data_IF_216016789901
#
_entry.id   IF_216016789901
#
_cell.length_a   1.000
_cell.length_b   1.000
_cell.length_c   1.000
_cell.angle_alpha   90.00
_cell.angle_beta   90.00
_cell.angle_gamma   90.00
#
_symmetry.space_group_name_H-M   'P 1'
#
loop_
_entity.id
_entity.type
_entity.pdbx_description
1 polymer ?
#
# COMPACT_ATOMS: atom_id res chain seq x y z
N UNK A 1 -19.29 -10.38 17.79
CA UNK A 1 -20.36 -10.71 16.33
C UNK A 1 -19.79 -11.05 15.11
N UNK A 2 -20.78 -12.21 14.94
CA UNK A 2 -20.43 -12.96 13.28
C UNK A 2 -20.63 -11.82 11.87
N UNK A 3 -20.04 -10.77 11.07
CA UNK A 3 -20.35 -10.28 10.28
C UNK A 3 -21.19 -11.27 9.16
N UNK A 4 -22.62 -10.35 9.07
CA UNK A 4 -23.68 -10.97 7.78
C UNK A 4 -23.02 -11.50 6.69
N UNK A 5 -22.33 -12.38 5.95
CA UNK A 5 -21.92 -12.81 4.76
C UNK A 5 -23.01 -12.87 3.76
N UNK A 6 -22.49 -12.04 2.61
CA UNK A 6 -23.09 -11.93 1.40
C UNK A 6 -22.73 -12.47 -0.02
N UNK A 7 -22.64 -13.41 -0.90
CA UNK A 7 -21.89 -14.18 -2.22
C UNK A 7 -22.38 -13.22 -3.33
N UNK A 8 -21.36 -12.78 -4.06
CA UNK A 8 -21.77 -12.08 -5.39
C UNK A 8 -21.00 -12.64 -6.32
N UNK A 9 -20.91 -12.58 -7.24
CA UNK A 9 -20.23 -12.97 -8.41
C UNK A 9 -19.85 -11.69 -9.78
N UNK A 10 -18.34 -11.21 -9.63
CA UNK A 10 -18.11 -10.30 -9.89
C UNK A 10 -16.83 -10.72 -10.70
N UNK A 11 -16.15 -9.80 -11.80
CA UNK A 11 -14.78 -10.03 -12.34
C UNK A 11 -14.12 -9.79 -11.50
N UNK A 12 -12.90 -10.84 -11.59
CA UNK A 12 -11.84 -10.92 -10.20
C UNK A 12 -10.63 -10.44 -10.89
N UNK A 13 -10.56 -9.40 -12.23
CA UNK A 13 -9.33 -8.65 -12.45
C UNK A 13 -9.88 -7.42 -11.94
N UNK A 14 -10.73 -6.88 -12.14
CA UNK A 14 -11.20 -5.20 -11.82
C UNK A 14 -12.72 -5.44 -10.07
N UNK A 15 -12.48 -6.21 -9.66
CA UNK A 15 -13.28 -6.11 -8.06
C UNK A 15 -12.39 -6.77 -7.24
N UNK A 16 -12.93 -6.59 -6.24
CA UNK A 16 -12.33 -7.23 -4.87
C UNK A 16 -12.68 -8.30 -4.42
N UNK A 17 -12.33 -9.48 -3.79
CA UNK A 17 -12.53 -10.46 -3.36
C UNK A 17 -13.46 -10.29 -1.87
N UNK A 18 -13.58 -9.72 -1.08
CA UNK A 18 -14.17 -9.20 -0.02
C UNK A 18 -14.54 -8.03 0.22
N UNK A 19 -15.93 -7.20 0.68
CA UNK A 19 -15.75 -5.48 0.92
C UNK A 19 -16.98 -5.51 1.75
N UNK A 20 -16.75 -4.72 2.74
CA UNK A 20 -17.86 -3.91 3.71
C UNK A 20 -19.11 -3.83 2.81
N UNK A 21 -20.28 -3.81 3.48
CA UNK A 21 -21.92 -3.79 2.70
C UNK A 21 -22.60 -2.83 3.90
N UNK A 22 -22.55 -1.93 3.47
CA UNK A 22 -23.37 -0.67 4.32
C UNK A 22 -24.99 -0.80 3.60
N UNK A 23 -25.07 -0.95 2.42
CA UNK A 23 -26.57 -1.19 1.45
C UNK A 23 -26.82 -2.10 0.65
N UNK A 24 -27.92 -2.17 -0.19
CA UNK A 24 -28.16 -3.10 -0.84
C UNK A 24 -27.66 -3.29 -2.33
N UNK A 25 -27.45 -1.92 -2.42
CA UNK A 25 -26.67 -1.44 -4.09
C UNK A 25 -25.25 -1.77 -3.98
N UNK A 26 -24.34 -1.55 -2.84
CA UNK A 26 -23.21 -2.17 -2.82
C UNK A 26 -23.38 -3.30 -3.34
N UNK A 27 -24.24 -4.50 -3.08
CA UNK A 27 -24.04 -5.76 -4.01
C UNK A 27 -23.69 -5.53 -5.54
N UNK A 28 -23.82 -4.72 -5.98
CA UNK A 28 -24.44 -4.48 -7.37
C UNK A 28 -23.61 -2.65 -8.33
N UNK A 29 -23.99 -2.31 -7.36
CA UNK A 29 -22.70 -1.12 -7.17
C UNK A 29 -21.58 -1.40 -8.21
N UNK A 30 -20.96 -0.19 -8.85
CA UNK A 30 -19.90 -0.41 -9.33
C UNK A 30 -18.47 -0.24 -8.31
N UNK A 31 -16.78 -0.86 -8.85
CA UNK A 31 -15.92 -0.17 -7.78
C UNK A 31 -15.24 0.55 -8.84
N UNK A 32 -14.45 1.64 -8.02
CA UNK A 32 -13.65 2.31 -8.39
C UNK A 32 -13.89 3.52 -7.57
N UNK A 33 -13.49 4.97 -8.33
CA UNK A 33 -13.42 6.26 -7.25
C UNK A 33 -14.46 6.37 -6.99
N UNK A 34 -15.82 6.10 -7.78
CA UNK A 34 -16.66 6.32 -7.09
C UNK A 34 -17.59 6.25 -5.53
N UNK A 35 -16.52 5.26 -5.58
CA UNK A 35 -16.27 5.43 -3.67
C UNK A 35 -15.97 6.31 -2.99
N UNK A 36 -14.81 6.89 -3.49
CA UNK A 36 -14.34 8.38 -2.93
C UNK A 36 -15.30 9.49 -2.78
N UNK A 37 -16.29 9.69 -4.12
CA UNK A 37 -17.41 10.37 -3.82
C UNK A 37 -18.20 10.28 -3.50
N UNK A 38 -18.82 9.38 -3.02
CA UNK A 38 -20.26 8.73 -2.15
C UNK A 38 -19.80 9.08 -0.69
N UNK A 39 -20.92 10.84 -0.49
CA UNK A 39 -21.13 10.74 0.86
C UNK A 39 -22.03 9.48 1.60
N UNK A 40 -21.24 9.00 2.30
CA UNK A 40 -21.39 7.99 3.44
C UNK A 40 -21.69 8.72 4.87
N UNK A 41 -23.39 9.01 5.08
CA UNK A 41 -23.14 9.24 6.39
C UNK A 41 -22.95 8.26 7.49
N UNK A 42 -22.17 7.56 8.13
CA UNK A 42 -21.91 7.18 9.50
C UNK A 42 -22.26 6.18 9.35
N UNK A 43 -22.61 4.86 8.26
CA UNK A 43 -23.47 3.85 8.13
C UNK A 43 -22.68 2.71 8.94
N UNK A 44 -23.63 1.69 9.61
CA UNK A 44 -23.20 0.71 10.18
C UNK A 44 -22.85 0.06 9.23
N UNK A 45 -21.64 -0.77 9.13
CA UNK A 45 -21.49 -2.21 8.44
C UNK A 45 -22.30 -3.15 8.65
N UNK A 46 -23.54 -2.86 7.65
CA UNK A 46 -24.49 -4.46 7.72
C UNK A 46 -23.59 -5.76 7.87
N UNK A 47 -22.42 -6.10 6.85
CA UNK A 47 -21.85 -7.27 6.57
C UNK A 47 -20.52 -7.18 5.84
N UNK A 48 -20.51 -8.48 4.93
CA UNK A 48 -19.50 -8.54 4.06
C UNK A 48 -19.92 -8.97 2.95
N UNK A 49 -19.36 -8.49 2.06
CA UNK A 49 -19.55 -9.73 0.42
C UNK A 49 -18.71 -10.03 0.09
N UNK A 50 -18.39 -11.39 -0.15
CA UNK A 50 -17.66 -12.45 -0.48
C UNK A 50 -17.84 -12.67 -2.15
N UNK A 51 -16.96 -12.26 -2.57
CA UNK A 51 -16.38 -12.66 -4.36
C UNK A 51 -16.25 -14.22 -4.93
N UNK A 52 -17.46 -14.98 -5.29
CA UNK A 52 -17.37 -15.89 -5.48
C UNK A 52 -16.43 -16.96 -6.69
N UNK A 53 -16.18 -15.50 -7.71
CA UNK A 53 -14.90 -15.90 -8.49
C UNK A 53 -13.65 -15.86 -7.68
N UNK A 54 -13.12 -15.73 -6.83
CA UNK A 54 -12.06 -16.42 -6.25
C UNK A 54 -11.90 -17.81 -4.96
N UNK A 55 -11.71 -18.37 -5.89
CA UNK A 55 -11.78 -19.97 -5.52
C UNK A 55 -11.20 -20.08 -3.75
N UNK A 56 -12.36 -20.63 -3.06
CA UNK A 56 -12.49 -21.05 -1.47
C UNK A 56 -12.49 -19.59 -0.61
N UNK A 57 -12.85 -18.36 -1.22
CA UNK A 57 -13.07 -16.74 -0.72
C UNK A 57 -13.11 -17.02 0.74
N UNK A 58 -14.18 -17.53 0.88
CA UNK A 58 -14.32 -17.21 2.90
C UNK A 58 -13.73 -18.05 3.63
N UNK A 59 -12.81 -19.01 3.31
CA UNK A 59 -12.26 -19.35 3.98
C UNK A 59 -10.19 -18.91 4.04
N UNK A 60 -10.19 -18.41 2.71
CA UNK A 60 -9.24 -17.47 2.65
C UNK A 60 -9.21 -15.67 3.11
N UNK A 61 -10.55 -15.44 3.55
CA UNK A 61 -10.91 -14.16 4.18
C UNK A 61 -10.78 -13.89 5.46
N UNK A 62 -11.19 -15.61 6.29
CA UNK A 62 -11.34 -15.79 7.39
C UNK A 62 -9.72 -16.09 7.84
N UNK A 63 -8.93 -16.84 7.11
CA UNK A 63 -7.97 -16.68 7.25
C UNK A 63 -6.76 -15.45 7.48
N UNK A 64 -6.86 -14.70 6.49
CA UNK A 64 -6.43 -13.32 6.42
C UNK A 64 -7.06 -12.25 7.66
N UNK A 65 -7.95 -12.06 7.65
CA UNK A 65 -8.62 -11.61 9.01
C UNK A 65 -8.12 -12.18 10.46
N UNK A 66 -7.88 -13.35 10.29
CA UNK A 66 -7.81 -13.81 11.59
C UNK A 66 -6.27 -13.49 12.01
N UNK A 67 -5.45 -13.13 11.23
CA UNK A 67 -4.04 -12.87 10.81
C UNK A 67 -3.72 -11.25 11.47
N UNK A 68 -4.63 -10.49 10.55
CA UNK A 68 -4.81 -8.53 10.83
C UNK A 68 -5.34 -8.69 12.63
N UNK A 69 -6.22 -9.20 12.85
CA UNK A 69 -6.65 -8.91 14.27
C UNK A 69 -6.71 -9.71 15.44
N UNK A 70 -4.86 -10.47 14.98
CA UNK A 70 -3.52 -10.70 15.72
C UNK A 70 -3.77 -9.67 17.02
N UNK A 71 -3.43 -10.00 18.77
CA UNK A 71 -3.29 -8.56 19.41
C UNK A 71 -1.55 -8.38 19.29
N UNK A 72 -0.87 -9.55 19.04
CA UNK A 72 0.73 -9.22 18.66
C UNK A 72 1.32 -9.39 17.57
N UNK A 73 1.51 -8.97 16.69
CA UNK A 73 2.03 -9.42 15.22
C UNK A 73 3.29 -9.67 15.00
N UNK A 74 4.05 -10.31 13.62
CA UNK A 74 4.89 -10.74 13.23
C UNK A 74 5.14 -10.25 11.89
N UNK A 75 6.01 -9.10 11.56
CA UNK A 75 6.51 -8.29 10.33
C UNK A 75 7.50 -8.69 9.94
N UNK A 76 7.64 -9.24 8.48
CA UNK A 76 8.65 -9.59 8.18
C UNK A 76 8.95 -9.03 6.70
N UNK A 77 10.73 -8.11 6.99
CA UNK A 77 11.19 -7.12 5.84
C UNK A 77 12.16 -7.96 5.37
N UNK A 78 12.22 -7.57 3.79
CA UNK A 78 12.81 -7.83 2.54
C UNK A 78 13.58 -6.68 2.15
N UNK A 79 14.81 -6.76 2.33
CA UNK A 79 15.81 -5.21 1.66
C UNK A 79 16.01 -4.27 2.90
N UNK A 80 17.27 -4.40 3.08
CA UNK A 80 17.91 -3.47 4.45
C UNK A 80 18.65 -2.21 3.30
N UNK A 81 18.31 -1.78 2.62
CA UNK A 81 18.96 -0.38 1.74
C UNK A 81 18.16 0.54 2.96
N UNK A 82 18.63 2.00 2.41
CA UNK A 82 18.36 2.71 3.11
C UNK A 82 16.68 3.06 3.56
N UNK A 83 16.02 2.68 2.49
CA UNK A 83 14.47 2.69 2.75
C UNK A 83 14.03 1.88 3.89
N UNK A 84 14.59 0.13 3.90
CA UNK A 84 14.40 -0.98 4.52
C UNK A 84 14.94 -0.63 5.86
N UNK A 85 16.04 -0.54 5.86
CA UNK A 85 16.81 -0.18 7.17
C UNK A 85 15.90 0.96 7.82
N UNK A 86 15.92 2.32 7.51
CA UNK A 86 14.92 2.96 8.16
C UNK A 86 13.77 2.58 9.20
N UNK A 87 13.26 1.60 7.86
CA UNK A 87 11.68 1.25 8.52
C UNK A 87 11.87 0.08 9.04
N UNK A 88 12.71 -0.51 9.39
CA UNK A 88 13.04 -1.70 10.57
C UNK A 88 13.22 -0.65 11.78
N UNK A 89 14.04 0.18 11.63
CA UNK A 89 14.38 0.84 13.16
C UNK A 89 13.46 1.79 13.40
N UNK A 90 12.40 2.27 12.75
CA UNK A 90 11.01 2.75 12.60
C UNK A 90 9.97 1.95 13.25
N UNK A 91 10.03 0.74 13.08
CA UNK A 91 9.10 -0.10 13.57
C UNK A 91 9.95 -0.88 14.86
N UNK A 92 10.80 -0.49 15.49
CA UNK A 92 11.41 -1.25 16.36
C UNK A 92 10.48 -0.17 17.35
N UNK A 93 10.75 1.19 17.06
CA UNK A 93 10.66 1.95 18.16
C UNK A 93 9.24 2.39 18.59
N UNK A 94 8.58 2.02 16.94
CA UNK A 94 6.81 2.62 17.10
C UNK A 94 5.89 1.19 17.18
N UNK A 95 6.36 0.32 17.40
CA UNK A 95 5.60 -1.16 17.15
C UNK A 95 5.03 -1.55 18.35
N UNK A 96 4.44 -0.97 19.28
CA UNK A 96 4.41 -1.39 20.78
C UNK A 96 3.33 -2.96 20.69
N UNK A 97 2.72 -3.02 19.49
CA UNK A 97 1.73 -4.23 18.98
C UNK A 97 2.49 -4.97 18.21
N UNK A 98 4.19 -5.10 17.71
CA UNK A 98 4.85 -6.22 16.72
C UNK A 98 5.14 -6.89 17.86
N UNK A 99 5.52 -7.88 17.93
CA UNK A 99 6.22 -9.10 18.69
C UNK A 99 7.74 -9.36 18.33
N UNK A 100 7.73 -9.88 16.95
CA UNK A 100 8.98 -9.71 16.10
C UNK A 100 9.16 -9.28 14.88
N UNK A 101 10.13 -9.12 14.74
CA UNK A 101 10.18 -7.77 12.99
C UNK A 101 11.31 -9.33 12.65
N UNK A 102 11.49 -10.16 11.85
CA UNK A 102 12.27 -10.92 10.73
C UNK A 102 12.69 -9.78 9.76
N UNK A 103 14.24 -9.97 9.08
CA UNK A 103 14.49 -9.42 8.40
C UNK A 103 15.34 -10.49 7.53
N UNK A 104 15.07 -9.82 6.30
CA UNK A 104 16.35 -10.96 5.24
C UNK A 104 16.57 -9.75 4.07
N UNK A 105 17.92 -10.02 3.86
CA UNK A 105 18.67 -9.12 2.62
C UNK A 105 19.87 -9.84 2.23
N UNK A 106 20.18 -10.51 0.61
CA UNK A 106 21.16 -11.06 0.35
C UNK A 106 22.10 -10.38 1.03
N UNK A 107 22.82 -9.87 1.21
CA UNK A 107 23.68 -9.07 2.24
C UNK A 107 23.64 -9.69 3.79
N UNK A 108 23.90 -10.62 3.83
CA UNK A 108 24.09 -11.33 5.58
C UNK A 108 24.56 -10.32 6.77
N UNK A 109 25.63 -10.22 5.98
CA UNK A 109 26.37 -8.81 7.07
C UNK A 109 25.59 -7.52 7.65
N UNK A 110 24.93 -7.24 6.41
CA UNK A 110 23.63 -6.33 6.77
C UNK A 110 22.56 -6.67 7.63
N UNK A 111 22.19 -7.70 7.80
CA UNK A 111 21.58 -8.54 8.42
C UNK A 111 22.09 -8.19 9.98
N UNK A 112 23.04 -9.12 9.60
CA UNK A 112 23.79 -9.10 11.17
C UNK A 112 23.84 -8.26 11.78
N UNK A 113 24.15 -7.03 10.89
CA UNK A 113 24.29 -5.27 11.96
C UNK A 113 22.73 -5.20 12.56
N UNK A 114 21.85 -5.07 11.55
CA UNK A 114 20.75 -4.79 11.67
C UNK A 114 20.01 -5.14 13.25
N UNK A 115 20.08 -6.83 12.95
CA UNK A 115 19.66 -7.74 14.29
C UNK A 115 20.87 -6.88 15.66
N UNK A 116 21.84 -7.27 14.97
CA UNK A 116 22.97 -6.56 16.75
C UNK A 116 22.29 -5.34 17.11
N UNK A 117 22.84 -4.45 16.31
CA UNK A 117 22.14 -2.60 16.98
C UNK A 117 20.61 -2.50 17.18
N UNK A 118 20.09 -3.01 16.80
CA UNK A 118 18.32 -2.87 17.07
C UNK A 118 18.09 -3.63 18.83
N UNK A 119 18.41 -4.93 18.04
CA UNK A 119 18.02 -5.62 19.82
C UNK A 119 19.05 -4.97 21.21
N UNK A 120 20.01 -4.27 20.72
CA UNK A 120 20.62 -3.33 21.70
C UNK A 120 19.45 -2.05 22.34
N UNK A 121 18.76 -1.71 21.38
CA UNK A 121 17.46 -1.08 21.69
C UNK A 121 16.69 -1.26 22.39
N UNK A 122 17.01 -1.21 23.81
CA UNK A 122 16.05 -1.55 25.25
C UNK A 122 15.09 -0.75 25.31
N UNK A 123 13.77 -0.65 25.71
CA UNK A 123 12.65 -0.17 26.26
C UNK A 123 11.39 -0.81 26.25
N UNK A 124 11.49 -1.26 27.29
CA UNK A 124 10.05 -2.08 27.67
C UNK A 124 9.67 -3.14 26.63
N UNK A 125 8.52 -3.19 25.84
CA UNK A 125 8.18 -4.56 25.17
C UNK A 125 8.25 -4.18 23.24
N UNK A 126 9.49 -3.79 23.24
CA UNK A 126 10.13 -3.39 21.70
C UNK A 126 9.92 -4.84 21.21
N UNK A 127 9.34 -4.96 19.79
CA UNK A 127 9.87 -6.14 19.21
C UNK A 127 11.40 -6.74 18.89
N UNK A 128 11.25 -8.04 19.02
CA UNK A 128 12.90 -8.89 18.72
C UNK A 128 12.94 -8.63 17.47
N UNK A 129 14.28 -7.99 17.03
CA UNK A 129 14.74 -8.72 15.43
C UNK A 129 15.20 -10.07 15.49
N UNK A 130 14.97 -10.24 14.04
CA UNK A 130 15.53 -12.05 13.86
C UNK A 130 15.88 -11.81 12.34
N UNK A 131 17.18 -12.60 12.18
CA UNK A 131 16.86 -12.70 10.71
C UNK A 131 16.79 -14.03 10.17
N UNK A 132 15.72 -13.80 9.13
CA UNK A 132 15.08 -15.11 8.76
C UNK A 132 16.43 -16.14 7.24
N UNK A 133 15.65 -16.76 7.63
CA UNK A 133 16.01 -18.26 6.62
C UNK A 133 14.91 -17.90 4.96
N UNK A 134 15.04 -18.02 4.04
CA UNK A 134 14.56 -17.86 2.64
C UNK A 134 12.81 -18.11 2.86
N UNK A 135 12.93 -19.19 3.23
CA UNK A 135 11.58 -20.54 3.79
C UNK A 135 11.07 -19.76 4.89
N UNK A 136 11.24 -19.20 5.58
CA UNK A 136 10.72 -18.59 6.58
C UNK A 136 9.91 -17.10 6.53
N UNK A 137 10.34 -16.64 4.88
CA UNK A 137 9.94 -15.00 4.26
C UNK A 137 8.24 -14.74 4.76
N UNK A 138 7.64 -16.06 4.77
CA UNK A 138 5.72 -15.92 4.71
C UNK A 138 5.18 -16.57 6.13
N UNK A 139 6.01 -16.67 6.46
CA UNK A 139 5.37 -16.92 7.98
C UNK A 139 5.11 -15.98 9.08
N UNK A 140 4.60 -15.02 8.63
CA UNK A 140 4.41 -13.83 9.46
C UNK A 140 3.10 -12.84 9.10
N UNK A 141 2.47 -12.29 10.04
CA UNK A 141 0.80 -11.72 9.58
C UNK A 141 1.16 -10.35 8.58
N UNK A 142 2.57 -9.53 8.37
CA UNK A 142 2.79 -8.91 6.82
C UNK A 142 4.08 -9.14 6.81
N UNK A 143 4.15 -8.64 5.76
CA UNK A 143 5.37 -9.19 4.42
C UNK A 143 5.18 -7.39 4.10
N UNK A 144 6.54 -6.90 4.00
CA UNK A 144 7.16 -6.05 3.51
C UNK A 144 8.15 -5.76 2.52
N UNK A 145 7.92 -5.27 1.57
CA UNK A 145 8.71 -5.46 0.05
C UNK A 145 9.59 -4.39 0.22
N UNK A 146 10.82 -3.85 0.23
CA UNK A 146 11.54 -2.79 0.46
C UNK A 146 12.85 -3.25 -0.79
N UNK A 147 12.90 -4.06 -1.03
CA UNK A 147 13.69 -4.64 -2.11
C UNK A 147 13.71 -3.68 -3.20
N UNK A 148 14.83 -2.98 -3.94
CA UNK A 148 15.06 -2.27 -5.57
C UNK A 148 16.02 -2.64 -6.08
N UNK A 149 16.77 -2.61 -7.50
CA UNK A 149 17.60 -2.81 -8.12
C UNK A 149 18.24 -1.34 -8.57
N UNK A 150 18.05 -1.04 -7.88
CA UNK A 150 18.53 0.80 -7.81
C UNK A 150 17.82 1.82 -8.51
N UNK A 151 18.23 3.14 -8.39
CA UNK A 151 17.34 4.21 -9.05
C UNK A 151 18.21 4.23 -9.79
N UNK A 152 18.45 4.64 -11.17
CA UNK A 152 18.79 4.66 -12.22
C UNK A 152 19.82 6.20 -11.87
N UNK A 153 21.16 6.34 -12.66
CA UNK A 153 21.70 8.30 -11.83
C UNK A 153 21.48 8.98 -12.96
N UNK A 154 21.08 10.18 -12.31
CA UNK A 154 20.93 11.37 -12.71
C UNK A 154 20.92 11.85 -14.02
N UNK A 155 20.48 11.71 -15.13
CA UNK A 155 20.86 11.81 -16.42
C UNK A 155 21.31 10.46 -17.51
N UNK A 156 20.52 9.36 -17.03
CA UNK A 156 20.40 8.57 -17.74
C UNK A 156 19.63 8.37 -18.63
N UNK A 157 19.63 7.83 -19.94
CA UNK A 157 19.10 7.91 -21.28
C UNK A 157 17.99 7.30 -21.02
N UNK A 158 16.41 7.67 -21.75
CA UNK A 158 15.36 6.58 -21.78
C UNK A 158 14.63 7.01 -20.61
N UNK A 159 13.20 5.88 -20.58
CA UNK A 159 12.25 5.97 -19.67
C UNK A 159 13.02 5.63 -18.25
N UNK A 160 13.31 5.90 -17.03
CA UNK A 160 13.81 5.77 -16.37
C UNK A 160 13.38 4.96 -15.45
N UNK A 161 11.59 5.13 -15.69
CA UNK A 161 10.36 4.83 -14.75
C UNK A 161 10.18 3.38 -14.84
N UNK A 162 10.00 3.37 -16.21
CA UNK A 162 9.75 2.28 -16.94
C UNK A 162 10.95 1.26 -16.91
N UNK A 163 11.99 1.35 -16.68
CA UNK A 163 13.45 0.60 -16.59
C UNK A 163 13.47 0.23 -14.76
N UNK A 164 13.18 1.07 -14.31
CA UNK A 164 12.75 0.67 -12.64
C UNK A 164 12.12 0.02 -12.53
N UNK A 165 10.25 -0.20 -13.15
CA UNK A 165 9.30 -0.98 -13.00
C UNK A 165 9.63 -2.06 -13.29
N UNK A 166 10.45 -2.08 -14.61
CA UNK A 166 10.43 -3.90 -15.14
C UNK A 166 11.45 -4.23 -14.00
N UNK A 167 12.04 -4.03 -14.06
CA UNK A 167 13.51 -4.57 -13.01
C UNK A 167 13.15 -4.93 -11.78
N UNK A 168 12.27 -4.24 -11.05
CA UNK A 168 11.77 -4.31 -9.72
C UNK A 168 10.50 -5.39 -9.84
N UNK A 169 9.61 -5.39 -11.06
CA UNK A 169 8.91 -6.37 -11.46
C UNK A 169 9.21 -7.99 -11.54
N UNK A 170 10.60 -8.13 -12.33
CA UNK A 170 10.83 -8.94 -12.65
C UNK A 170 11.26 -9.60 -10.98
N UNK A 171 12.24 -8.96 -9.94
CA UNK A 171 12.45 -9.47 -8.81
C UNK A 171 11.38 -9.99 -8.06
N UNK A 172 9.85 -8.84 -7.98
CA UNK A 172 8.89 -9.52 -7.55
C UNK A 172 8.30 -11.10 -7.90
N UNK A 173 8.24 -11.37 -9.03
CA UNK A 173 7.64 -12.29 -9.67
C UNK A 173 8.41 -13.61 -9.05
N UNK A 174 9.54 -13.40 -8.00
CA UNK A 174 10.09 -14.70 -6.95
C UNK A 174 9.10 -14.00 -5.93
N UNK A 175 9.26 -13.48 -5.52
CA UNK A 175 8.45 -13.40 -4.09
C UNK A 175 6.49 -13.85 -3.73
N UNK A 176 6.28 -13.19 -5.35
CA UNK A 176 4.84 -13.33 -5.43
C UNK A 176 4.75 -15.15 -5.99
N UNK A 177 5.60 -15.39 -6.63
CA UNK A 177 5.58 -17.01 -6.87
C UNK A 177 6.02 -17.83 -4.87
N UNK A 178 6.25 -17.25 -4.65
CA UNK A 178 6.80 -17.88 -2.95
C UNK A 178 5.57 -17.62 -1.92
N UNK A 179 4.84 -16.49 -2.12
CA UNK A 179 3.93 -16.38 -1.57
C UNK A 179 2.49 -17.28 -1.96
N UNK A 180 2.50 -17.24 -3.16
CA UNK A 180 1.29 -18.34 -3.58
C UNK A 180 2.22 -19.73 -2.33
N UNK A 181 3.12 -20.44 -2.91
CA UNK A 181 3.76 -21.60 -2.62
C UNK A 181 3.46 -21.90 -0.90
N UNK A 182 3.66 -20.82 -0.53
CA UNK A 182 3.61 -20.71 1.39
C UNK A 182 1.99 -20.79 1.65
N UNK A 183 0.94 -20.63 0.45
CA UNK A 183 -0.36 -20.16 1.02
C UNK A 183 -0.21 -19.04 1.81
N UNK A 184 0.44 -17.69 1.63
CA UNK A 184 0.38 -16.47 2.40
C UNK A 184 -1.30 -16.09 3.06
N UNK A 185 -1.56 -16.14 3.92
CA UNK A 185 -2.96 -15.43 4.53
C UNK A 185 -2.57 -13.95 4.59
N UNK A 186 -1.33 -13.56 5.24
CA UNK A 186 -1.23 -12.18 5.67
C UNK A 186 -0.97 -11.15 4.57
N UNK A 187 -0.90 -9.87 5.13
CA UNK A 187 -0.75 -8.76 4.61
C UNK A 187 0.61 -8.55 3.77
N UNK A 188 0.81 -8.29 2.42
CA UNK A 188 1.66 -8.21 1.63
C UNK A 188 1.78 -6.29 1.44
N UNK A 189 2.93 -6.14 2.07
CA UNK A 189 2.72 -4.46 1.78
C UNK A 189 4.47 -4.53 0.82
N UNK A 190 3.57 -3.83 -0.49
CA UNK A 190 4.28 -2.93 -1.37
C UNK A 190 5.06 -1.89 -1.17
N UNK A 191 6.55 -1.44 -1.24
CA UNK A 191 6.79 -0.65 -0.80
C UNK A 191 7.69 0.17 -2.06
N UNK A 192 8.03 -0.80 -2.85
CA UNK A 192 9.29 -0.38 -3.77
C UNK A 192 9.15 0.36 -4.95
N UNK A 193 9.62 1.54 -5.63
CA UNK A 193 8.85 2.11 -6.54
C UNK A 193 8.66 1.90 -7.58
N UNK A 194 7.78 1.71 -8.94
CA UNK A 194 6.54 2.54 -9.09
C UNK A 194 5.56 1.88 -7.67
N UNK A 195 5.54 2.03 -6.57
CA UNK A 195 4.01 1.56 -5.87
C UNK A 195 2.95 1.20 -6.56
N UNK A 196 2.27 1.87 -6.88
CA UNK A 196 0.66 1.63 -7.14
C UNK A 196 0.63 0.56 -8.27
N UNK A 197 1.39 0.58 -9.43
CA UNK A 197 1.79 -0.77 -10.46
C UNK A 197 2.21 -1.84 -10.13
N UNK A 198 3.09 -2.03 -8.63
CA UNK A 198 3.64 -2.94 -8.60
C UNK A 198 3.80 -3.29 -7.46
N UNK A 199 2.29 -3.07 -6.99
CA UNK A 199 1.12 -3.86 -6.34
C UNK A 199 0.11 -4.34 -6.74
N UNK A 200 -0.22 -3.88 -7.97
CA UNK A 200 -1.24 -4.44 -9.32
C UNK A 200 -0.40 -5.95 -9.63
N UNK A 201 1.14 -5.55 -10.21
CA UNK A 201 1.93 -6.98 -10.03
C UNK A 201 1.47 -7.57 -9.50
N UNK A 202 2.04 -7.65 -7.58
CA UNK A 202 1.84 -8.49 -7.06
C UNK A 202 0.86 -9.68 -6.84
N UNK A 203 -0.46 -8.82 -7.11
CA UNK A 203 -1.75 -9.43 -7.05
C UNK A 203 -1.83 -10.27 -8.30
N UNK A 204 -1.30 -10.06 -9.60
CA UNK A 204 -1.90 -10.71 -10.87
C UNK A 204 -0.91 -11.75 -11.06
N UNK A 205 0.84 -11.32 -10.68
CA UNK A 205 1.46 -12.45 -10.52
C UNK A 205 1.54 -13.80 -9.70
N UNK A 206 0.62 -13.62 -8.57
CA UNK A 206 0.78 -14.47 -7.75
C UNK A 206 -0.73 -15.67 -7.91
N UNK A 207 -1.46 -14.81 -8.48
CA UNK A 207 -2.57 -15.38 -9.34
C UNK A 207 -2.70 -16.32 -10.71
N UNK A 208 -1.01 -16.28 -10.85
CA UNK A 208 -0.87 -17.27 -12.44
C UNK A 208 -0.08 -18.46 -11.74
N UNK A 209 -1.00 -19.75 -12.50
CA UNK A 209 -0.63 -20.78 -12.10
C UNK A 209 1.29 -20.91 -12.72
N UNK A 210 1.42 -22.27 -12.78
CA UNK A 210 2.57 -22.41 -13.39
C UNK A 210 2.80 -22.76 -14.99
N UNK A 211 1.77 -22.66 -15.72
CA UNK A 211 1.32 -22.48 -16.90
C UNK A 211 0.99 -21.49 -17.52
N UNK A 212 1.19 -20.04 -16.65
CA UNK A 212 1.18 -18.49 -16.87
C UNK A 212 -0.88 -18.30 -16.65
N UNK A 213 -1.35 -19.19 -16.29
CA UNK A 213 -3.20 -19.48 -16.38
C UNK A 213 -3.48 -18.63 -15.40
N UNK A 214 -4.55 -17.35 -15.48
CA UNK A 214 -5.37 -17.35 -14.20
C UNK A 214 -6.09 -17.79 -13.13
N UNK A 215 -6.00 -18.35 -12.33
CA UNK A 215 -6.79 -19.32 -11.62
C UNK A 215 -7.04 -18.52 -10.44
N UNK A 216 -6.46 -17.23 -10.13
CA UNK A 216 -7.19 -16.76 -8.66
C UNK A 216 -6.66 -17.34 -7.19
N UNK A 217 -5.72 -18.33 -7.52
CA UNK A 217 -5.90 -19.21 -6.21
C UNK A 217 -4.26 -18.49 -5.19
N UNK A 218 -3.93 -17.53 -5.56
CA UNK A 218 -2.53 -16.66 -5.30
C UNK A 218 -3.34 -15.79 -3.97
N UNK A 219 -2.84 -14.87 -4.09
CA UNK A 219 -2.88 -13.84 -2.95
C UNK A 219 -4.76 -12.84 -3.54
N UNK A 220 -5.27 -12.51 -2.44
CA UNK A 220 -6.60 -11.62 -2.44
C UNK A 220 -6.06 -10.25 -3.01
N UNK A 221 -6.97 -9.49 -3.94
CA UNK A 221 -6.87 -7.95 -3.72
C UNK A 221 -6.34 -6.90 -2.96
N UNK A 222 -6.99 -7.42 -1.71
CA UNK A 222 -6.87 -6.62 -0.73
C UNK A 222 -5.73 -7.21 0.93
N UNK A 223 -4.91 -8.60 0.45
CA UNK A 223 -3.90 -8.91 0.81
C UNK A 223 -2.83 -8.24 0.01
N UNK A 224 -2.93 -7.10 -0.49
CA UNK A 224 -2.12 -6.63 -1.24
C UNK A 224 -2.62 -4.85 -1.13
N UNK A 225 -1.78 -3.80 -0.45
CA UNK A 225 -1.80 -2.93 -0.50
C UNK A 225 -0.54 -1.93 -0.46
N UNK A 226 -0.50 -1.15 -1.29
CA UNK A 226 1.18 -0.24 -1.38
C UNK A 226 0.84 1.39 -0.53
N UNK A 227 2.39 1.48 -0.45
CA UNK A 227 2.99 2.54 0.60
C UNK A 227 3.55 3.07 -0.17
N UNK A 228 3.24 4.51 -0.45
CA UNK A 228 3.70 5.66 -1.26
C UNK A 228 3.33 6.75 -1.01
N UNK A 229 1.75 6.64 -0.47
CA UNK A 229 1.41 7.70 -0.68
C UNK A 229 1.29 9.00 0.60
N UNK A 230 2.10 8.47 1.95
CA UNK A 230 1.56 8.67 3.19
C UNK A 230 2.97 10.21 3.06
N UNK A 231 3.85 9.44 2.47
CA UNK A 231 4.90 10.89 2.31
C UNK A 231 4.54 11.89 1.32
N UNK A 232 3.99 12.04 0.71
CA UNK A 232 3.34 12.92 -0.29
C UNK A 232 2.09 13.90 0.73
N UNK A 233 1.56 13.21 0.98
CA UNK A 233 0.46 13.65 2.33
C UNK A 233 1.14 14.86 3.29
N UNK A 234 2.46 14.28 4.01
CA UNK A 234 3.29 14.52 4.91
C UNK A 234 4.43 15.73 4.05
N UNK A 235 4.58 15.57 3.06
CA UNK A 235 5.39 16.93 2.03
C UNK A 235 4.60 17.81 1.45
N UNK A 236 2.94 17.74 1.13
CA UNK A 236 2.26 19.00 1.10
C UNK A 236 1.84 19.35 2.45
N UNK A 237 1.92 18.42 3.35
CA UNK A 237 1.51 19.38 4.87
C UNK A 237 2.61 20.56 4.96
N UNK A 238 3.89 19.90 4.41
CA UNK A 238 5.13 21.21 5.43
C UNK A 238 5.07 22.26 4.06
N UNK A 239 5.06 21.59 3.04
CA UNK A 239 4.73 22.39 1.89
C UNK A 239 3.73 24.08 2.07
N UNK A 240 2.50 23.57 2.38
CA UNK A 240 1.58 24.42 2.93
C UNK A 240 1.69 24.81 3.85
N UNK A 241 2.34 24.82 5.28
CA UNK A 241 3.10 25.13 6.17
C UNK A 241 4.11 26.87 5.68
N UNK A 242 5.09 26.33 5.16
CA UNK A 242 5.90 27.39 4.40
C UNK A 242 5.06 28.18 3.63
N UNK A 243 4.30 27.74 2.83
CA UNK A 243 3.58 28.98 2.28
C UNK A 243 2.33 29.90 3.01
N UNK A 244 1.69 29.14 4.51
CA UNK A 244 0.81 29.95 5.39
C UNK A 244 -0.45 29.32 4.79
N UNK A 245 -0.58 28.04 4.40
CA UNK A 245 -2.05 27.38 4.08
C UNK A 245 -2.54 26.20 5.25
N UNK A 246 -3.48 26.11 5.88
CA UNK A 246 -3.17 25.38 6.66
C UNK A 246 -3.37 23.92 6.03
N UNK A 247 -2.46 22.75 6.90
CA UNK A 247 -2.27 22.02 6.10
C UNK A 247 -3.27 21.18 6.62
N UNK A 248 -4.48 21.07 7.30
CA UNK A 248 -5.36 20.39 8.12
C UNK A 248 -6.62 19.70 7.03
N UNK A 249 -6.89 20.68 6.14
CA UNK A 249 -7.99 20.32 4.84
C UNK A 249 -7.53 19.36 3.88
N UNK A 250 -6.05 19.35 3.78
CA UNK A 250 -5.23 18.81 2.87
C UNK A 250 -5.47 17.36 2.29
N UNK A 251 -5.51 16.70 1.24
CA UNK A 251 -6.31 15.40 0.75
C UNK A 251 -5.06 15.06 -0.39
N UNK A 252 -4.56 13.80 -0.44
CA UNK A 252 -3.95 13.59 -1.25
C UNK A 252 -4.46 12.30 -1.61
N UNK A 253 -4.44 12.08 -3.23
CA UNK A 253 -5.37 11.09 -3.81
C UNK A 253 -3.90 10.64 -5.14
N UNK A 254 -4.56 9.13 -5.36
CA UNK A 254 -3.21 9.10 -6.88
C UNK A 254 -2.08 8.33 -6.53
N UNK A 255 -2.02 7.91 -7.48
CA UNK A 255 -0.03 7.39 -7.26
C UNK A 255 0.87 8.01 -7.21
N UNK A 256 1.73 7.26 -6.11
CA UNK A 256 2.67 8.29 -5.70
C UNK A 256 3.98 8.42 -6.73
N UNK A 257 4.13 9.22 -7.73
CA UNK A 257 4.64 9.91 -9.16
C UNK A 257 3.68 10.35 -9.82
N UNK A 258 3.04 9.82 -11.34
CA UNK A 258 2.68 10.78 -12.17
C UNK A 258 0.96 10.29 -11.71
N UNK A 259 0.75 11.59 -11.93
CA UNK A 259 -1.45 11.52 -11.55
C UNK A 259 -1.40 11.99 -10.01
N UNK A 260 -0.51 12.10 -9.22
CA UNK A 260 -0.33 12.73 -7.91
C UNK A 260 -1.75 13.42 -7.92
N UNK A 261 -2.59 13.84 -6.84
CA UNK A 261 -3.25 14.57 -6.70
C UNK A 261 -3.16 15.17 -5.54
N UNK A 262 -2.73 16.75 -5.02
CA UNK A 262 -2.78 17.11 -3.73
C UNK A 262 -3.92 17.80 -3.98
N UNK A 263 -4.86 18.16 -3.18
CA UNK A 263 -6.16 18.73 -3.13
C UNK A 263 -6.08 19.80 -1.34
N UNK A 264 -5.77 21.09 -1.87
CA UNK A 264 -6.00 22.13 -0.62
C UNK A 264 -7.37 21.62 0.48
N UNK A 265 -8.12 21.51 -0.01
CA UNK A 265 -9.56 21.25 0.44
C UNK A 265 -10.50 20.06 -0.15
N UNK A 266 -11.00 19.25 0.36
CA UNK A 266 -11.83 18.14 -0.60
C UNK A 266 -13.39 19.09 -0.89
N UNK A 267 -13.82 19.94 -0.66
CA UNK A 267 -15.12 20.73 -0.54
C UNK A 267 -14.51 22.35 -1.07
N UNK A 268 -13.81 22.96 -0.42
CA UNK A 268 -13.39 24.52 -0.62
C UNK A 268 -11.90 24.12 -1.77
N UNK A 269 -12.07 23.53 -2.45
CA UNK A 269 -11.53 23.27 -3.52
C UNK A 269 -10.74 23.94 -4.20
N UNK A 270 -9.49 24.80 -4.95
CA UNK A 270 -8.72 25.95 -5.67
C UNK A 270 -7.83 25.09 -6.36
N UNK A 271 -8.13 25.10 -7.49
CA UNK A 271 -7.19 24.42 -8.50
C UNK A 271 -5.90 24.57 -8.69
N UNK A 272 -5.80 26.40 -8.35
CA UNK A 272 -4.47 26.89 -8.80
C UNK A 272 -3.68 26.35 -7.57
N UNK A 273 -3.79 26.78 -6.25
CA UNK A 273 -3.36 26.34 -5.15
C UNK A 273 -3.15 24.70 -5.13
N UNK A 274 -3.71 23.54 -5.77
CA UNK A 274 -3.79 22.35 -5.27
C UNK A 274 -2.69 22.14 -6.48
N UNK A 275 -2.82 22.40 -7.71
CA UNK A 275 -1.62 22.11 -8.94
C UNK A 275 -0.26 22.91 -8.48
N UNK A 276 -0.04 24.15 -7.45
CA UNK A 276 1.06 24.26 -7.01
C UNK A 276 1.44 23.09 -5.49
N UNK A 277 0.89 23.15 -5.05
CA UNK A 277 1.06 21.71 -3.82
C UNK A 277 1.26 20.42 -3.93
N UNK A 278 0.77 20.26 -5.24
CA UNK A 278 0.83 18.64 -6.43
C UNK A 278 2.43 19.41 -6.60
N UNK A 279 2.82 20.06 -7.34
CA UNK A 279 4.06 20.07 -8.32
C UNK A 279 5.64 20.32 -6.70
N UNK A 280 5.14 21.14 -6.06
CA UNK A 280 6.03 21.40 -4.59
C UNK A 280 6.16 19.84 -3.58
N UNK A 281 4.78 19.45 -3.62
CA UNK A 281 5.18 17.75 -2.75
C UNK A 281 5.98 16.75 -4.08
N UNK A 282 5.82 16.74 -5.03
CA UNK A 282 5.77 15.88 -6.36
C UNK A 282 7.82 16.71 -6.83
N UNK A 283 8.00 17.10 -6.98
CA UNK A 283 9.45 17.88 -6.95
C UNK A 283 10.01 18.12 -5.61
N UNK A 284 9.63 17.64 -4.00
CA UNK A 284 10.45 18.10 -2.80
C UNK A 284 11.35 17.05 -2.39
N UNK A 285 11.71 16.13 -3.11
CA UNK A 285 13.23 14.75 -3.23
C UNK A 285 13.98 15.61 -4.09
N UNK A 286 14.19 16.30 -4.73
CA UNK A 286 14.62 16.85 -5.87
C UNK A 286 15.74 18.30 -4.95
N UNK A 287 15.04 18.89 -4.01
CA UNK A 287 15.84 19.81 -2.80
C UNK A 287 16.61 18.85 -2.29
N UNK A 288 16.36 18.04 -1.80
CA UNK A 288 17.28 16.72 -1.08
C UNK A 288 18.18 16.58 -1.57
N UNK A 289 17.88 15.92 -2.82
CA UNK A 289 19.05 15.94 -3.66
C UNK A 289 20.13 16.97 -4.14
N UNK A 290 19.66 17.93 -4.28
CA UNK A 290 20.47 18.97 -4.11
C UNK A 290 21.30 19.47 -3.02
N UNK A 291 21.19 18.91 -1.79
CA UNK A 291 22.17 18.99 -1.23
C UNK A 291 22.92 17.82 -0.56
N UNK A 292 22.95 17.31 -1.65
CA UNK A 292 24.05 16.02 -2.03
C UNK A 292 23.46 14.63 -1.43
N UNK A 293 22.09 15.10 -0.57
CA UNK A 293 21.75 13.28 0.26
C UNK A 293 20.60 12.56 -0.71
N UNK A 294 20.35 11.73 -0.19
CA UNK A 294 19.43 10.67 -0.78
C UNK A 294 17.96 11.04 0.60
N UNK A 295 16.90 11.39 -0.30
CA UNK A 295 15.61 11.07 0.08
C UNK A 295 14.91 10.13 0.57
N UNK A 296 15.33 9.34 1.76
CA UNK A 296 14.55 8.53 2.04
C UNK A 296 14.25 7.81 3.02
N UNK A 297 14.44 9.20 4.12
CA UNK A 297 14.01 8.47 5.62
C UNK A 297 12.36 8.93 5.56
N UNK A 298 11.94 10.16 4.83
CA UNK A 298 10.25 10.56 4.79
C UNK A 298 9.66 9.56 4.31
N UNK A 299 10.28 8.55 3.21
CA UNK A 299 9.40 7.52 2.26
C UNK A 299 9.06 6.73 3.32
N UNK A 300 10.50 5.98 4.22
CA UNK A 300 10.51 5.22 4.84
C UNK A 300 9.27 5.43 6.46
N UNK A 301 9.50 6.58 6.82
CA UNK A 301 9.19 6.55 7.88
C UNK A 301 7.36 7.27 7.66
N UNK A 302 6.98 8.32 7.09
CA UNK A 302 5.51 8.54 6.70
C UNK A 302 5.01 8.12 6.04
N UNK A 303 5.09 6.92 4.57
CA UNK A 303 4.70 6.13 3.92
C UNK A 303 4.92 4.73 4.22
N UNK A 304 5.75 4.53 4.97
CA UNK A 304 5.95 2.73 5.54
C UNK A 304 5.57 2.22 6.68
N UNK A 305 5.99 3.12 7.42
CA UNK A 305 6.34 2.52 9.50
C UNK A 305 4.67 2.95 9.38
N UNK A 306 4.52 4.51 9.35
CA UNK A 306 3.85 5.20 10.03
C UNK A 306 2.24 4.60 9.20
N UNK A 307 1.97 4.30 7.63
CA UNK A 307 0.71 3.99 7.14
C UNK A 307 0.30 2.40 7.75
N UNK A 308 1.79 1.66 7.65
CA UNK A 308 1.64 0.09 7.62
C UNK A 308 1.18 0.05 9.20
N UNK A 309 1.42 0.71 10.50
CA UNK A 309 1.24 0.71 11.95
C UNK A 309 -0.17 0.77 11.66
N UNK A 310 -0.55 2.31 11.05
CA UNK A 310 -2.43 2.42 11.35
C UNK A 310 -3.51 1.22 10.46
N UNK A 311 -2.81 1.11 9.27
CA UNK A 311 -3.24 -0.40 8.90
C UNK A 311 -3.29 -1.30 9.94
N UNK A 312 -2.44 -1.73 10.77
CA UNK A 312 -2.62 -2.90 11.63
C UNK A 312 -3.35 -2.65 12.64
N UNK A 313 -3.56 -1.15 13.13
CA UNK A 313 -4.08 -1.20 14.30
C UNK A 313 -5.58 -0.61 14.11
N UNK A 314 -5.96 -0.69 12.30
CA UNK A 314 -7.26 -0.17 12.52
C UNK A 314 -7.81 1.14 12.16
N UNK A 315 -6.87 1.52 12.20
CA UNK A 315 -6.99 3.47 12.07
C UNK A 315 -6.54 3.87 10.25
N UNK A 316 -6.79 4.98 10.18
CA UNK A 316 -6.78 5.83 8.80
C UNK A 316 -5.87 5.50 8.61
N UNK A 317 -5.19 5.13 7.48
CA UNK A 317 -3.81 4.96 6.90
C UNK A 317 -4.25 5.68 5.02
N UNK A 318 -2.94 6.09 4.36
CA UNK A 318 -2.72 6.72 3.26
C UNK A 318 -1.75 5.74 2.44
N UNK A 319 -2.30 4.52 1.27
CA UNK A 319 -2.19 3.65 0.74
C UNK A 319 -2.34 3.72 -0.46
N UNK A 320 -2.40 2.58 -0.85
CA UNK A 320 -2.47 1.91 -2.48
C UNK A 320 -3.53 1.34 -2.24
N UNK A 321 -5.14 1.11 -2.65
CA UNK A 321 -5.56 0.00 -2.22
C UNK A 321 -5.93 -0.45 -3.32
N UNK A 322 -6.94 -1.90 -3.64
CA UNK A 322 -7.22 -2.52 -4.65
C UNK A 322 -8.65 -1.28 -4.94
N UNK A 323 -9.28 -0.83 -6.33
CA UNK A 323 -9.91 0.22 -7.08
C UNK A 323 -10.39 -0.32 -8.12
N UNK A 324 -11.60 -1.08 -8.82
CA UNK A 324 -12.05 -1.27 -10.08
C UNK A 324 -10.34 -1.80 -10.73
N UNK A 325 -9.83 -2.05 -10.46
CA UNK A 325 -8.72 -3.31 -11.32
C UNK A 325 -7.16 -2.43 -10.90
N UNK A 326 -7.29 -1.46 -10.63
CA UNK A 326 -5.47 -0.91 -10.29
C UNK A 326 -5.81 -0.39 -8.60
N UNK A 327 -4.44 -0.73 -8.41
CA UNK A 327 -4.25 0.15 -6.67
C UNK A 327 -3.96 1.39 -7.00
N UNK A 328 -4.88 1.96 -6.00
CA UNK A 328 -5.45 3.86 -5.81
C UNK A 328 -4.87 4.04 -4.60
N UNK A 329 -4.03 5.25 -4.74
CA UNK A 329 -4.02 6.16 -3.27
C UNK A 329 -4.70 6.46 -2.75
N UNK A 330 -4.95 6.75 -1.38
CA UNK A 330 -6.71 7.50 -0.59
C UNK A 330 -6.36 7.18 0.74
N UNK A 331 -7.09 8.09 0.76
CA UNK A 331 -7.34 7.41 2.73
C UNK A 331 -8.18 6.26 3.08
N UNK A 332 -7.97 5.33 3.91
CA UNK A 332 -8.71 4.10 4.01
C UNK A 332 -8.64 3.84 5.11
N UNK A 333 -9.19 3.07 5.96
CA UNK A 333 -9.42 1.81 7.00
C UNK A 333 -9.49 0.85 7.08
N UNK A 334 -8.59 -0.18 7.69
CA UNK A 334 -9.04 -1.35 7.74
C UNK A 334 -10.29 -2.10 8.93
N UNK A 335 -11.04 -2.51 8.61
CA UNK A 335 -12.18 -3.31 8.95
C UNK A 335 -12.16 -4.87 9.21
N UNK A 336 -13.17 -5.54 10.27
CA UNK A 336 -13.66 -6.85 10.19
C UNK A 336 -14.04 -7.30 8.59
N UNK A 337 -15.00 -6.34 8.03
CA UNK A 337 -15.51 -6.39 6.48
C UNK A 337 -14.36 -6.14 5.48
N UNK A 338 -13.56 -6.00 5.59
CA UNK A 338 -12.08 -5.52 4.82
C UNK A 338 -11.89 -4.05 4.76
N UNK A 339 -11.24 -3.41 3.91
CA UNK A 339 -10.88 -1.64 3.55
C UNK A 339 -12.02 -0.73 3.25
N UNK A 340 -12.32 -0.17 4.03
CA UNK A 340 -13.53 1.26 3.52
C UNK A 340 -12.55 2.59 3.52
N UNK A 341 -13.10 2.73 2.25
CA UNK A 341 -12.91 4.36 2.21
C UNK A 341 -12.83 5.44 2.40
N UNK A 342 -12.15 6.30 3.03
CA UNK A 342 -13.06 7.54 3.41
C UNK A 342 -13.54 8.13 2.28
N UNK A 343 -15.11 7.83 2.18
CA UNK A 343 -15.63 8.75 1.63
C UNK A 343 -16.02 10.19 1.79
N UNK A 344 -15.91 10.91 1.19
CA UNK A 344 -16.49 12.58 1.43
C UNK A 344 -16.57 13.39 0.40
N UNK A 345 -17.43 14.11 0.60
CA UNK A 345 -18.53 15.41 -0.45
C UNK A 345 -16.62 15.77 -1.06
N UNK A 346 -16.75 15.76 -2.47
CA UNK A 346 -15.62 16.28 -3.52
C UNK A 346 -15.98 17.70 -4.48
N UNK A 347 -15.35 18.70 -4.12
CA UNK A 347 -15.62 19.88 -5.10
C UNK A 347 -15.77 18.61 -6.67
N UNK A 348 -16.27 19.16 -7.41
CA UNK A 348 -16.53 18.48 -9.05
C UNK A 348 -15.48 18.59 -9.88
N UNK A 349 -14.76 19.61 -10.01
CA UNK A 349 -13.14 19.79 -10.23
C UNK A 349 -12.42 19.08 -9.87
N UNK A 350 -12.52 18.79 -8.43
CA UNK A 350 -11.43 17.66 -8.01
C UNK A 350 -12.02 16.70 -7.92
N UNK A 351 -13.16 16.14 -8.42
CA UNK A 351 -13.95 14.86 -8.41
C UNK A 351 -12.96 14.43 -10.27
N UNK A 352 -13.21 15.19 -10.52
CA UNK A 352 -12.75 15.24 -12.52
C UNK A 352 -11.46 14.71 -12.10
N UNK A 353 -10.46 15.43 -11.65
CA UNK A 353 -9.12 15.51 -11.41
C UNK A 353 -8.76 13.79 -10.65
N UNK A 354 -9.47 13.21 -10.24
CA UNK A 354 -9.19 12.24 -9.06
C UNK A 354 -9.71 10.78 -10.41
N UNK A 355 -10.36 11.38 -10.92
CA UNK A 355 -11.03 10.41 -12.12
C UNK A 355 -9.91 10.48 -12.73
N UNK A 356 -9.60 11.55 -13.45
CA UNK A 356 -8.70 11.14 -14.61
C UNK A 356 -7.34 10.67 -14.70
N UNK A 357 -6.67 10.95 -12.97
CA UNK A 357 -5.47 9.90 -12.65
C UNK A 357 -5.75 8.72 -12.99
N UNK A 358 -6.85 8.42 -11.85
CA UNK A 358 -7.55 7.01 -11.89
C UNK A 358 -7.24 6.19 -13.21
N UNK A 359 -7.89 7.28 -14.21
CA UNK A 359 -8.28 6.40 -16.06
C UNK A 359 -6.59 6.42 -15.95
N UNK A 360 -5.97 7.19 -16.71
CA UNK A 360 -4.01 7.14 -16.75
C UNK A 360 -3.84 6.07 -15.98
N UNK A 361 -3.87 5.95 -14.92
CA UNK A 361 -3.30 4.30 -13.99
C UNK A 361 -3.55 3.16 -14.39
N UNK A 362 -5.40 3.35 -15.16
CA UNK A 362 -5.59 2.17 -15.49
C UNK A 362 -5.38 2.12 -16.99
N UNK A 363 -4.96 2.78 -17.97
CA UNK A 363 -4.09 2.93 -18.87
C UNK A 363 -3.10 1.78 -19.05
N UNK A 364 -2.04 2.42 -17.91
CA UNK A 364 -1.30 2.03 -17.73
C UNK A 364 -0.96 0.12 -17.31
N UNK A 365 -2.12 -0.30 -16.63
CA UNK A 365 -1.77 -1.52 -16.08
C UNK A 365 -1.84 -2.47 -17.00
N UNK A 366 -1.82 -2.47 -18.59
CA UNK A 366 -0.86 -3.31 -19.62
C UNK A 366 0.20 -4.35 -19.26
N UNK A 367 1.08 -3.01 -18.84
CA UNK A 367 2.55 -3.71 -18.69
C UNK A 367 2.50 -4.43 -17.55
N UNK A 368 1.14 -4.39 -16.36
CA UNK A 368 2.06 -5.04 -15.64
C UNK A 368 1.00 -6.93 -15.69
N UNK A 369 0.92 -7.05 -17.28
CA UNK A 369 -0.04 -8.29 -17.43
C UNK A 369 1.08 -9.24 -17.99
N UNK A 370 1.92 -8.85 -18.27
CA UNK A 370 3.63 -9.41 -19.10
C UNK A 370 4.19 -9.65 -18.13
#
# INVERSE_FOLDING_TARGET
MSLRQYFVERDPFTSRAFFPVFSKEDLTGPEGVERLVAVRNTEEIMGVALNTAFPDVEARYKAFMGRLTRPEKRLNVVGLGDVGGTLVTALKLLGDDIREIGIYDPNESLCRRYEMELNQVLDREKPVIRILDEAELFDCDAFLFTASRGVPPLGAAGDVRMLQFEKNRDMLKTYTKKAREACFSGLFCQISDPVDQLSRCVFLQSNRDENGTYDFAGLLPEQVAGFGLGVMKARAAYMARRMGVNPSTLRAYGPHGAGLVIANSPTEYDSDLSDELTRLTASANREVRALGFKPYIAPAISSAALSILALLRGEDFHGAIPMGGVYFGCVSKMTPAGTVVRAEALHPELETRIQKAWAELKEGEASCRT
#
